data_IF_936242730265
#
_entry.id   IF_936242730265
#
_cell.length_a   1.000
_cell.length_b   1.000
_cell.length_c   1.000
_cell.angle_alpha   90.00
_cell.angle_beta   90.00
_cell.angle_gamma   90.00
#
_symmetry.space_group_name_H-M   'P 1'
#
loop_
_entity.id
_entity.type
_entity.pdbx_description
1 polymer ?
#
# COMPACT_ATOMS: atom_id res chain seq x y z
N UNK A 1 -28.99 -15.79 -4.91
CA UNK A 1 -28.08 -15.08 -5.53
C UNK A 1 -28.05 -14.02 -4.43
N UNK A 2 -27.05 -13.67 -3.61
CA UNK A 2 -27.12 -12.63 -2.28
C UNK A 2 -26.54 -11.39 -3.25
N UNK A 3 -27.36 -10.13 -2.65
CA UNK A 3 -26.84 -8.65 -2.81
C UNK A 3 -25.37 -8.62 -2.47
N UNK A 4 -24.70 -8.93 -1.35
CA UNK A 4 -23.49 -9.13 -1.27
C UNK A 4 -22.63 -9.64 -2.27
N UNK A 5 -22.94 -10.72 -2.64
CA UNK A 5 -22.12 -11.77 -3.80
C UNK A 5 -22.18 -11.05 -4.84
N UNK A 6 -23.47 -10.07 -5.35
CA UNK A 6 -23.26 -9.50 -6.76
C UNK A 6 -22.62 -8.71 -6.46
N UNK A 7 -22.71 -7.38 -5.02
CA UNK A 7 -21.87 -6.28 -5.01
C UNK A 7 -20.26 -6.34 -5.17
N UNK A 8 -19.76 -7.75 -4.46
CA UNK A 8 -18.34 -8.25 -4.39
C UNK A 8 -17.98 -8.32 -5.86
N UNK A 9 -19.01 -9.33 -6.80
CA UNK A 9 -18.48 -10.00 -8.03
C UNK A 9 -18.38 -8.44 -8.62
N UNK A 10 -19.06 -7.28 -8.96
CA UNK A 10 -18.90 -6.35 -9.06
C UNK A 10 -18.07 -5.19 -9.32
N UNK A 11 -17.37 -5.52 -7.92
CA UNK A 11 -16.41 -4.86 -6.83
C UNK A 11 -15.43 -5.11 -7.75
N UNK A 12 -14.92 -6.38 -7.63
CA UNK A 12 -13.90 -7.41 -8.36
C UNK A 12 -14.19 -7.10 -10.00
N UNK A 13 -15.27 -7.72 -10.56
CA UNK A 13 -15.42 -7.08 -12.04
C UNK A 13 -14.33 -5.60 -12.47
N UNK A 14 -15.08 -4.79 -11.92
CA UNK A 14 -14.33 -3.74 -12.02
C UNK A 14 -12.89 -2.99 -12.01
N UNK A 15 -12.13 -3.83 -10.97
CA UNK A 15 -11.18 -4.11 -10.91
C UNK A 15 -10.17 -5.03 -11.77
N UNK A 16 -11.18 -6.04 -12.06
CA UNK A 16 -11.21 -6.68 -13.24
C UNK A 16 -11.10 -6.20 -15.09
N UNK A 17 -11.22 -5.62 -15.06
CA UNK A 17 -11.98 -4.06 -15.86
C UNK A 17 -10.23 -4.02 -17.23
N UNK A 18 -10.08 -4.84 -18.25
CA UNK A 18 -9.04 -4.62 -18.77
C UNK A 18 -9.22 -4.34 -20.12
N UNK A 19 -8.19 -3.10 -21.22
CA UNK A 19 -8.43 -2.45 -22.21
C UNK A 19 -9.26 -3.38 -23.15
N UNK A 20 -9.01 -4.59 -23.46
CA UNK A 20 -9.66 -5.75 -24.74
C UNK A 20 -11.50 -5.65 -24.05
N UNK A 21 -11.79 -5.74 -22.27
CA UNK A 21 -13.17 -5.96 -22.22
C UNK A 21 -13.89 -4.71 -22.53
N UNK A 22 -13.23 -3.24 -22.47
CA UNK A 22 -13.69 -2.08 -22.70
C UNK A 22 -13.88 -2.13 -24.03
N UNK A 23 -13.10 -2.19 -25.21
CA UNK A 23 -13.18 -2.89 -26.31
C UNK A 23 -14.36 -3.41 -27.19
N UNK A 24 -14.46 -4.37 -26.71
CA UNK A 24 -15.44 -5.45 -27.01
C UNK A 24 -16.95 -4.53 -26.11
N UNK A 25 -17.12 -4.03 -24.98
CA UNK A 25 -18.05 -3.43 -24.26
C UNK A 25 -18.27 -2.31 -25.49
N UNK A 26 -17.83 -1.65 -25.78
CA UNK A 26 -17.91 -0.35 -27.02
C UNK A 26 -18.34 -0.83 -27.99
N UNK A 27 -17.97 -2.08 -28.64
CA UNK A 27 -17.97 -2.75 -29.86
C UNK A 27 -19.69 -3.49 -29.89
N UNK A 28 -19.61 -3.70 -28.98
CA UNK A 28 -21.09 -4.45 -28.20
C UNK A 28 -22.40 -3.32 -28.45
N UNK A 29 -22.44 -2.12 -27.96
CA UNK A 29 -22.74 -0.48 -27.87
C UNK A 29 -22.96 -0.22 -29.16
N UNK A 30 -22.02 -0.29 -29.81
CA UNK A 30 -21.96 0.36 -31.55
C UNK A 30 -23.05 -0.96 -32.19
N UNK A 31 -22.84 -2.39 -31.95
CA UNK A 31 -23.52 -3.29 -32.71
C UNK A 31 -25.26 -3.48 -32.55
N UNK A 32 -25.52 -2.26 -31.25
CA UNK A 32 -26.77 -2.34 -30.60
C UNK A 32 -27.42 -0.80 -30.90
N UNK A 33 -26.36 0.04 -31.80
CA UNK A 33 -26.64 1.44 -32.59
C UNK A 33 -26.95 2.17 -31.21
N UNK A 34 -26.51 1.86 -29.71
CA UNK A 34 -26.17 2.60 -28.82
C UNK A 34 -25.18 3.71 -29.01
N UNK A 35 -23.86 3.68 -29.93
CA UNK A 35 -22.95 4.43 -30.08
C UNK A 35 -22.76 4.42 -31.63
N UNK A 36 -22.49 5.78 -31.73
CA UNK A 36 -21.81 5.65 -33.70
C UNK A 36 -20.27 5.21 -33.41
N UNK A 37 -20.23 4.34 -34.67
CA UNK A 37 -18.85 3.86 -35.22
C UNK A 37 -17.54 5.02 -34.62
N UNK A 38 -18.03 5.88 -35.10
CA UNK A 38 -17.01 7.27 -35.56
C UNK A 38 -16.70 7.40 -34.04
N UNK A 39 -17.67 7.41 -32.86
CA UNK A 39 -17.14 8.00 -31.48
C UNK A 39 -16.72 6.72 -30.40
N UNK A 40 -16.69 5.51 -30.79
CA UNK A 40 -16.71 4.51 -30.13
C UNK A 40 -14.83 4.32 -29.63
N UNK A 41 -14.07 4.91 -30.49
CA UNK A 41 -13.05 4.65 -29.84
C UNK A 41 -12.58 5.92 -28.64
N UNK A 42 -12.71 6.61 -29.28
CA UNK A 42 -12.62 7.90 -27.78
C UNK A 42 -13.99 7.55 -26.39
N UNK A 43 -15.07 6.76 -27.11
CA UNK A 43 -15.60 6.51 -25.51
C UNK A 43 -15.13 5.69 -24.67
N UNK A 44 -14.46 4.80 -25.81
CA UNK A 44 -13.16 3.80 -25.04
C UNK A 44 -12.04 4.07 -24.26
N UNK A 45 -11.27 5.11 -24.98
CA UNK A 45 -10.29 5.76 -24.35
C UNK A 45 -11.33 6.90 -22.84
N UNK A 46 -12.03 6.88 -23.32
CA UNK A 46 -12.51 8.04 -21.65
C UNK A 46 -12.66 7.00 -20.91
N UNK A 47 -13.40 5.68 -21.07
CA UNK A 47 -13.85 5.20 -19.73
C UNK A 47 -12.63 4.00 -19.53
N UNK A 48 -11.38 4.05 -20.07
CA UNK A 48 -9.79 3.18 -19.74
C UNK A 48 -9.82 4.23 -18.97
N UNK A 49 -9.53 5.69 -18.95
CA UNK A 49 -9.25 6.76 -18.43
C UNK A 49 -9.41 7.09 -17.12
N UNK A 50 -10.69 7.03 -17.09
CA UNK A 50 -11.15 7.08 -15.74
C UNK A 50 -11.74 6.39 -14.90
N UNK A 51 -11.28 5.06 -15.70
CA UNK A 51 -11.26 3.73 -14.69
C UNK A 51 -9.52 3.54 -14.29
N UNK A 52 -8.60 4.07 -14.69
CA UNK A 52 -7.17 4.23 -14.07
C UNK A 52 -7.36 5.37 -13.26
N UNK A 53 -8.04 6.69 -13.53
CA UNK A 53 -7.90 7.80 -12.43
C UNK A 53 -8.66 6.87 -11.17
N UNK A 54 -9.95 6.32 -10.88
CA UNK A 54 -11.06 5.93 -10.14
C UNK A 54 -10.01 4.84 -9.49
N UNK A 55 -9.05 4.23 -9.80
CA UNK A 55 -8.40 2.78 -9.48
C UNK A 55 -7.38 3.88 -8.52
N UNK A 56 -6.77 4.12 -9.20
CA UNK A 56 -5.68 5.48 -8.44
C UNK A 56 -6.46 5.87 -7.42
N UNK A 57 -7.22 6.53 -7.35
CA UNK A 57 -7.90 7.16 -5.76
C UNK A 57 -7.98 6.31 -4.97
N UNK A 58 -8.81 5.10 -5.34
CA UNK A 58 -8.74 3.73 -4.55
C UNK A 58 -7.72 3.16 -3.83
N UNK A 59 -6.80 3.41 -4.49
CA UNK A 59 -5.13 2.42 -4.50
C UNK A 59 -4.72 3.40 -3.44
N UNK A 60 -4.78 4.83 -3.55
CA UNK A 60 -4.68 5.49 -1.90
C UNK A 60 -5.06 5.26 -0.86
N UNK A 61 -6.49 5.36 -1.43
CA UNK A 61 -7.43 5.01 0.28
C UNK A 61 -7.07 3.84 0.80
N UNK A 62 -7.32 2.85 0.08
CA UNK A 62 -6.74 1.35 0.88
C UNK A 62 -5.33 1.54 1.61
N UNK A 63 -4.63 2.29 0.70
CA UNK A 63 -2.79 2.69 1.61
C UNK A 63 -3.16 3.34 2.74
N UNK A 64 -3.85 4.50 2.62
CA UNK A 64 -4.32 5.07 4.02
C UNK A 64 -4.82 4.25 4.81
N UNK A 65 -6.05 3.65 4.58
CA UNK A 65 -6.82 3.10 5.38
C UNK A 65 -6.12 1.91 6.25
N UNK A 66 -4.91 1.53 5.54
CA UNK A 66 -4.03 0.22 5.88
C UNK A 66 -3.30 0.81 6.72
N UNK A 67 -2.91 2.12 6.38
CA UNK A 67 -1.69 2.89 7.02
C UNK A 67 -2.36 3.16 8.90
N UNK A 68 -3.38 3.61 8.64
CA UNK A 68 -4.36 3.82 10.02
C UNK A 68 -4.25 2.57 10.99
N UNK A 69 -4.85 1.77 10.21
CA UNK A 69 -5.17 0.38 10.51
C UNK A 69 -3.57 0.05 11.56
N UNK A 70 -2.70 -0.04 10.74
CA UNK A 70 -1.71 -0.53 11.85
C UNK A 70 -0.81 0.15 12.23
N UNK A 71 -0.97 1.41 12.47
CA UNK A 71 -0.63 2.61 13.44
C UNK A 71 -1.76 2.38 15.17
N UNK A 72 -2.56 2.04 14.60
CA UNK A 72 -3.76 1.72 15.43
C UNK A 72 -3.76 -0.05 16.52
N UNK A 73 -2.36 -0.54 15.73
CA UNK A 73 -2.12 -1.88 15.96
C UNK A 73 -0.77 -1.56 16.71
N UNK A 74 -0.42 -0.61 16.81
CA UNK A 74 0.92 -0.26 17.49
C UNK A 74 1.92 -1.35 16.33
N UNK A 75 1.90 -1.27 15.20
CA UNK A 75 2.66 -2.48 14.79
C UNK A 75 3.84 -1.49 14.22
N UNK A 76 4.98 -1.21 14.57
CA UNK A 76 6.25 -0.73 14.03
C UNK A 76 6.41 -0.63 12.38
N UNK A 77 6.78 0.82 12.00
CA UNK A 77 7.29 1.05 10.80
C UNK A 77 8.45 0.54 10.72
N UNK A 78 9.15 0.26 9.35
CA UNK A 78 10.75 0.19 9.02
C UNK A 78 11.72 1.44 9.77
N UNK A 79 10.49 2.59 9.42
CA UNK A 79 11.43 4.16 9.97
C UNK A 79 11.60 4.10 11.24
N UNK A 80 10.28 3.17 11.93
CA UNK A 80 10.93 3.16 13.34
C UNK A 80 11.63 2.20 14.25
N UNK A 81 12.15 1.20 13.48
CA UNK A 81 13.19 0.48 13.75
C UNK A 81 14.82 1.14 13.48
N UNK A 82 15.27 1.07 15.19
CA UNK A 82 16.80 1.52 14.75
C UNK A 82 17.71 0.65 14.32
N UNK A 83 18.52 1.12 13.52
CA UNK A 83 19.73 0.43 12.35
C UNK A 83 20.67 0.05 13.56
N UNK A 84 21.37 -1.44 13.19
CA UNK A 84 22.25 -1.85 13.47
C UNK A 84 23.63 -0.60 13.97
N UNK A 85 23.72 0.35 13.57
CA UNK A 85 24.69 1.15 13.36
C UNK A 85 24.15 1.69 14.98
N UNK A 86 23.18 2.40 14.87
CA UNK A 86 22.51 3.17 15.98
C UNK A 86 22.58 2.13 17.49
N UNK A 87 22.11 1.07 17.19
CA UNK A 87 22.36 0.32 18.25
C UNK A 87 23.23 -0.13 18.97
N UNK A 88 24.95 -0.22 17.72
CA UNK A 88 26.14 0.01 18.21
C UNK A 88 26.42 1.15 19.23
N UNK A 89 26.39 2.16 18.08
CA UNK A 89 26.40 3.97 18.92
C UNK A 89 26.22 3.78 20.44
N UNK A 90 24.58 3.83 20.59
CA UNK A 90 23.93 3.31 21.78
C UNK A 90 24.69 2.52 22.84
N UNK A 91 24.67 1.44 22.81
CA UNK A 91 25.56 0.37 23.25
C UNK A 91 27.29 0.83 23.86
N UNK A 92 27.48 1.45 22.61
CA UNK A 92 29.36 1.92 23.04
C UNK A 92 29.15 3.09 24.12
N UNK A 93 28.19 3.66 23.68
CA UNK A 93 27.99 5.42 24.67
C UNK A 93 27.84 5.08 26.23
N UNK A 94 26.46 3.59 26.29
CA UNK A 94 25.99 3.09 27.82
C UNK A 94 27.36 2.34 28.24
N UNK A 95 28.27 1.79 27.71
CA UNK A 95 29.49 0.98 27.91
C UNK A 95 30.49 2.36 28.64
N UNK A 96 30.96 3.54 27.68
CA UNK A 96 31.86 4.09 28.59
C UNK A 96 31.31 4.56 29.34
N UNK A 97 30.17 5.29 29.46
CA UNK A 97 29.58 5.45 30.78
C UNK A 97 29.55 4.75 31.85
N UNK A 98 28.99 3.66 31.84
CA UNK A 98 29.31 2.37 32.42
C UNK A 98 30.61 2.25 33.65
N UNK A 99 31.34 1.97 32.59
CA UNK A 99 33.00 2.24 32.87
C UNK A 99 33.40 3.71 33.50
N UNK A 100 33.32 5.11 33.11
CA UNK A 100 33.57 5.87 33.66
C UNK A 100 33.00 6.34 34.93
N UNK A 101 31.54 5.59 35.54
CA UNK A 101 30.95 5.52 36.73
C UNK A 101 31.78 4.02 37.79
N UNK A 102 32.32 3.39 37.21
CA UNK A 102 33.24 2.31 37.66
C UNK A 102 34.39 3.14 37.98
N UNK A 103 34.49 3.53 39.44
CA UNK A 103 35.64 4.17 40.04
C UNK A 103 36.75 3.05 39.63
N UNK A 104 38.32 3.51 39.36
CA UNK A 104 39.33 2.81 39.26
C UNK A 104 39.56 1.89 40.84
N UNK A 105 39.47 0.68 41.15
CA UNK A 105 39.68 1.05 42.30
C UNK A 105 39.36 -0.60 42.74
N UNK A 106 38.54 -1.44 42.12
CA UNK A 106 38.30 -3.29 42.34
C UNK A 106 39.45 -4.00 41.70
N UNK A 107 40.68 -3.91 41.63
CA UNK A 107 41.14 -4.89 41.56
C UNK A 107 40.83 -6.19 42.80
N UNK A 108 40.04 -7.08 42.77
CA UNK A 108 40.36 -8.28 43.25
C UNK A 108 41.70 -9.12 43.59
N UNK A 109 42.89 -9.51 44.54
CA UNK A 109 43.56 -10.09 44.35
C UNK A 109 43.51 -11.31 43.91
N UNK A 110 44.51 -11.97 43.60
CA UNK A 110 44.03 -13.84 43.37
C UNK A 110 44.27 -14.60 44.34
N UNK A 111 43.25 -15.12 44.70
CA UNK A 111 43.70 -16.72 45.72
C UNK A 111 44.64 -17.39 45.48
#
# INVERSE_FOLDING_TARGET
MNLIEKSLDFGLGLLTLSREKVEAFVEDMVNKGEIEKKEASQFASNLIKKGEEQRGELRQWIHDEVGKALEKLDVARKEDTLTAEQIRSIIREEIAAALAERPAGQENPPE
#
